data_IF_645347534780
#
_entry.id   IF_645347534780
#
_cell.length_a   1.000
_cell.length_b   1.000
_cell.length_c   1.000
_cell.angle_alpha   90.00
_cell.angle_beta   90.00
_cell.angle_gamma   90.00
#
_symmetry.space_group_name_H-M   'P 1'
#
loop_
_entity.id
_entity.type
_entity.pdbx_description
1 polymer ?
#
# COMPACT_ATOMS: atom_id res chain seq x y z
N UNK A 1 7.26 2.51 -8.74
CA UNK A 1 7.60 3.94 -8.78
C UNK A 1 8.99 4.86 -9.59
N UNK A 2 10.36 3.83 -9.41
CA UNK A 2 11.30 4.36 -9.53
C UNK A 2 11.99 4.62 -11.19
N UNK A 3 10.52 3.56 -11.89
CA UNK A 3 11.17 3.74 -13.49
C UNK A 3 10.64 4.90 -14.18
N UNK A 4 9.48 5.95 -13.07
CA UNK A 4 9.39 7.46 -13.48
C UNK A 4 10.16 8.56 -12.35
N UNK A 5 10.50 8.50 -11.43
CA UNK A 5 11.02 9.23 -10.32
C UNK A 5 11.47 8.59 -9.34
N UNK A 6 12.60 8.85 -8.71
CA UNK A 6 13.02 9.00 -7.41
C UNK A 6 12.75 10.23 -6.56
N UNK A 7 12.68 9.89 -5.13
CA UNK A 7 13.01 10.81 -4.40
C UNK A 7 14.22 11.30 -3.90
N UNK A 8 15.26 12.37 -4.58
CA UNK A 8 16.55 12.67 -4.14
C UNK A 8 16.56 13.30 -2.94
N UNK A 9 17.56 13.18 -1.99
CA UNK A 9 17.98 13.97 -0.73
C UNK A 9 19.46 13.90 -0.87
N UNK A 10 19.54 15.29 -1.24
CA UNK A 10 21.38 15.78 -0.45
C UNK A 10 22.23 15.22 0.02
N UNK A 11 22.92 15.07 -0.20
CA UNK A 11 24.10 14.06 0.93
C UNK A 11 24.10 14.53 2.30
N UNK A 12 23.78 14.15 3.30
CA UNK A 12 23.68 14.51 4.40
C UNK A 12 22.28 15.63 5.11
N UNK A 13 21.43 15.76 4.28
CA UNK A 13 20.20 15.96 4.45
C UNK A 13 19.45 15.40 4.89
N UNK A 14 17.88 15.82 5.84
CA UNK A 14 17.22 15.31 5.98
C UNK A 14 16.26 15.09 4.81
N UNK A 15 15.00 14.39 5.18
CA UNK A 15 14.36 13.51 3.60
C UNK A 15 13.24 14.54 3.15
N UNK A 16 12.85 15.89 4.04
CA UNK A 16 12.10 17.05 3.61
C UNK A 16 13.12 18.18 2.32
N UNK A 17 14.15 18.00 2.47
CA UNK A 17 15.08 18.97 1.85
C UNK A 17 14.94 18.18 0.53
N UNK A 18 14.74 16.92 -0.11
CA UNK A 18 14.77 16.09 -1.17
C UNK A 18 13.91 16.73 -2.07
N UNK A 19 14.02 16.27 -3.89
CA UNK A 19 13.18 16.10 -4.41
C UNK A 19 13.13 15.75 -5.89
N UNK A 20 12.11 15.08 -6.95
CA UNK A 20 11.81 14.17 -7.44
C UNK A 20 12.63 14.36 -8.75
N UNK A 21 13.78 13.50 -8.82
CA UNK A 21 14.56 13.15 -10.11
C UNK A 21 13.72 12.37 -10.94
N UNK A 22 13.41 12.97 -12.50
CA UNK A 22 12.90 12.21 -13.61
C UNK A 22 13.49 11.07 -14.39
N UNK A 23 13.07 9.95 -14.73
CA UNK A 23 13.40 8.60 -15.48
C UNK A 23 12.61 8.38 -16.58
N UNK A 24 13.35 7.81 -17.57
CA UNK A 24 12.52 7.59 -19.06
C UNK A 24 11.67 6.75 -18.82
N UNK A 25 10.30 6.82 -18.37
CA UNK A 25 9.21 6.00 -17.92
C UNK A 25 9.29 5.05 -19.12
N UNK A 26 8.80 5.60 -20.52
CA UNK A 26 8.34 4.73 -21.48
C UNK A 26 9.46 3.97 -21.91
N UNK A 27 10.97 4.22 -22.17
CA UNK A 27 12.03 3.18 -22.82
C UNK A 27 12.24 2.09 -21.52
N UNK A 28 12.37 2.38 -20.31
CA UNK A 28 12.40 1.40 -19.04
C UNK A 28 11.02 0.54 -19.46
N UNK A 29 9.64 1.37 -18.95
CA UNK A 29 8.89 -0.22 -19.23
C UNK A 29 8.60 -0.94 -20.24
N UNK A 30 9.10 -0.31 -21.53
CA UNK A 30 9.43 -0.85 -22.19
C UNK A 30 10.30 -2.37 -22.76
N UNK A 31 11.46 -1.88 -21.93
CA UNK A 31 12.79 -3.15 -22.02
C UNK A 31 12.13 -3.47 -20.94
N UNK A 32 11.50 -3.42 -19.55
CA UNK A 32 10.91 -4.36 -18.50
C UNK A 32 10.22 -5.14 -18.83
N UNK A 33 8.97 -5.29 -20.21
CA UNK A 33 8.17 -5.94 -20.43
C UNK A 33 9.03 -6.69 -21.98
N UNK A 34 10.10 -6.25 -22.45
CA UNK A 34 10.89 -7.25 -23.47
C UNK A 34 11.36 -8.23 -22.45
N UNK A 35 11.87 -7.88 -21.50
CA UNK A 35 12.85 -9.35 -20.66
C UNK A 35 11.84 -10.00 -20.20
N UNK A 36 10.63 -9.36 -19.11
CA UNK A 36 9.49 -10.13 -19.35
C UNK A 36 8.95 -11.25 -20.23
N UNK A 37 9.09 -10.77 -21.19
CA UNK A 37 8.67 -11.67 -22.33
C UNK A 37 9.60 -13.10 -22.62
N UNK A 38 10.94 -12.40 -23.09
CA UNK A 38 12.01 -13.07 -22.92
C UNK A 38 12.82 -14.33 -21.31
N UNK A 39 12.40 -13.71 -20.74
CA UNK A 39 12.06 -15.02 -19.64
C UNK A 39 10.82 -15.49 -19.49
N UNK A 40 9.78 -15.20 -19.63
CA UNK A 40 8.25 -15.64 -19.58
C UNK A 40 8.48 -15.33 -18.22
N UNK A 41 9.00 -14.74 -17.44
CA UNK A 41 8.79 -14.09 -16.14
C UNK A 41 7.64 -12.84 -15.78
N UNK A 42 6.84 -13.08 -15.43
CA UNK A 42 5.42 -11.99 -14.93
C UNK A 42 6.28 -10.71 -14.01
N UNK A 43 5.78 -9.97 -14.50
CA UNK A 43 6.28 -8.60 -13.48
C UNK A 43 5.30 -7.92 -12.41
N UNK A 44 5.46 -7.82 -11.64
CA UNK A 44 4.17 -6.89 -10.79
C UNK A 44 5.26 -5.90 -9.79
N UNK A 45 4.73 -4.86 -10.18
CA UNK A 45 5.26 -3.69 -9.69
C UNK A 45 4.23 -3.27 -8.11
N UNK A 46 5.15 -3.06 -7.27
CA UNK A 46 4.92 -2.67 -5.96
C UNK A 46 4.55 -1.08 -5.76
N UNK A 47 3.40 -0.63 -6.02
CA UNK A 47 2.39 0.68 -6.68
C UNK A 47 1.75 1.11 -4.82
N UNK A 48 2.74 0.95 -4.02
CA UNK A 48 1.64 1.55 -2.97
C UNK A 48 2.40 2.88 -2.98
N UNK A 49 1.46 4.19 -1.37
CA UNK A 49 1.92 5.26 -1.66
C UNK A 49 1.79 6.02 -2.75
N UNK A 50 2.21 7.13 -2.58
CA UNK A 50 1.69 8.49 -3.28
C UNK A 50 2.49 8.04 -4.66
N UNK A 51 1.44 7.25 -5.45
CA UNK A 51 1.43 6.89 -6.69
C UNK A 51 0.89 8.27 -8.04
N UNK A 52 1.93 8.77 -8.55
CA UNK A 52 1.38 9.22 -9.68
C UNK A 52 0.31 9.31 -10.42
N UNK A 53 -0.72 9.52 -10.91
CA UNK A 53 -1.92 8.99 -11.66
C UNK A 53 -1.09 8.87 -13.50
N UNK A 54 -0.49 9.50 -13.38
CA UNK A 54 0.48 9.76 -15.19
C UNK A 54 1.30 7.77 -15.09
N UNK A 55 1.61 7.19 -13.91
CA UNK A 55 1.98 5.86 -13.84
C UNK A 55 1.38 4.83 -13.92
N UNK A 56 -0.22 5.03 -13.23
CA UNK A 56 -1.05 4.13 -13.11
C UNK A 56 -1.48 3.32 -14.76
N UNK A 57 -1.90 4.32 -15.78
CA UNK A 57 -2.41 4.14 -16.81
C UNK A 57 -0.96 3.22 -17.35
N UNK A 58 0.49 3.63 -17.25
CA UNK A 58 1.52 3.07 -18.27
C UNK A 58 1.78 2.00 -17.67
N UNK A 59 1.53 1.62 -16.19
CA UNK A 59 1.72 -0.22 -15.71
C UNK A 59 0.48 -0.67 -16.11
N UNK A 60 -0.32 -0.39 -15.82
CA UNK A 60 -1.41 -1.05 -16.65
C UNK A 60 -1.35 -1.79 -18.33
N UNK A 61 -1.11 -1.02 -18.95
CA UNK A 61 -1.26 -1.35 -20.64
C UNK A 61 0.15 -2.09 -20.60
N UNK A 62 1.35 -1.61 -19.61
CA UNK A 62 2.42 -2.41 -19.71
C UNK A 62 2.30 -4.18 -19.43
N UNK A 63 1.06 -4.11 -19.01
CA UNK A 63 1.08 -5.66 -18.32
C UNK A 63 1.74 -5.81 -17.00
N UNK A 64 2.01 -4.69 -16.21
CA UNK A 64 2.15 -5.00 -15.45
C UNK A 64 1.12 -4.81 -13.77
N UNK A 65 1.55 -6.43 -12.98
CA UNK A 65 0.13 -6.17 -11.85
C UNK A 65 0.61 -5.29 -10.92
N UNK A 66 -0.26 -4.70 -10.22
CA UNK A 66 -0.34 -3.76 -9.22
C UNK A 66 -0.49 -4.50 -7.54
N UNK A 67 0.23 -3.85 -6.84
CA UNK A 67 -0.12 -4.42 -5.56
C UNK A 67 -0.83 -3.92 -4.80
N UNK A 68 -2.32 -4.91 -4.00
CA UNK A 68 -3.26 -4.57 -3.31
C UNK A 68 -2.80 -5.09 -1.61
N UNK A 69 -2.80 -3.71 -0.87
CA UNK A 69 -2.54 -4.41 0.05
C UNK A 69 -4.20 -4.20 1.30
N UNK A 70 -4.66 -5.13 1.51
CA UNK A 70 -6.21 -4.80 2.69
C UNK A 70 -6.33 -4.04 3.17
N UNK A 71 -5.16 -3.45 3.94
CA UNK A 71 -5.12 -2.37 5.00
C UNK A 71 -5.56 -1.04 4.68
N UNK A 72 -5.06 -0.83 3.07
CA UNK A 72 -5.07 0.25 2.27
C UNK A 72 -6.55 0.53 1.44
N UNK A 73 -7.23 -0.85 1.06
CA UNK A 73 -8.19 -0.63 0.21
C UNK A 73 -9.33 -0.43 1.02
N UNK A 74 -9.30 0.71 1.94
CA UNK A 74 -10.88 1.61 1.64
C UNK A 74 -10.54 3.47 1.30
N UNK A 75 -11.62 3.95 2.16
CA UNK A 75 -12.13 5.18 1.60
C UNK A 75 -11.68 6.12 2.71
N UNK A 76 -12.05 7.58 2.44
CA UNK A 76 -11.43 8.08 3.57
C UNK A 76 -12.80 7.98 4.67
N UNK A 77 -14.04 7.35 4.62
CA UNK A 77 -14.90 7.02 5.89
C UNK A 77 -14.79 5.43 6.26
N UNK A 78 -13.40 5.02 5.73
CA UNK A 78 -13.22 3.01 6.29
C UNK A 78 -14.00 2.32 5.74
N UNK A 79 -14.39 2.80 4.79
CA UNK A 79 -15.31 1.60 3.72
C UNK A 79 -14.72 0.86 2.61
N UNK A 80 -14.25 -0.47 3.21
CA UNK A 80 -13.07 -1.41 2.49
C UNK A 80 -13.96 -2.08 1.01
N UNK A 81 -12.83 -1.83 0.43
CA UNK A 81 -13.22 -2.25 -1.00
C UNK A 81 -14.39 -3.76 -1.09
N UNK A 82 -15.36 -3.83 -1.70
CA UNK A 82 -16.02 -4.82 -2.36
C UNK A 82 -14.33 -5.74 -2.76
N UNK A 83 -14.94 -7.43 -2.39
CA UNK A 83 -13.99 -8.28 -3.24
C UNK A 83 -13.84 -8.21 -4.67
N UNK A 84 -14.85 -8.30 -5.21
CA UNK A 84 -15.16 -7.89 -6.56
C UNK A 84 -14.81 -7.19 -7.34
N UNK A 85 -14.72 -5.86 -6.31
CA UNK A 85 -13.68 -4.73 -7.06
C UNK A 85 -12.63 -4.36 -6.87
N UNK A 86 -12.15 -5.44 -6.98
CA UNK A 86 -10.26 -5.74 -7.01
C UNK A 86 -9.68 -5.55 -8.30
N UNK A 87 -8.85 -4.92 -8.70
CA UNK A 87 -8.51 -5.16 -10.22
C UNK A 87 -8.65 -6.50 -10.33
N UNK A 88 -8.42 -7.20 -11.96
CA UNK A 88 -7.93 -8.23 -11.74
C UNK A 88 -6.58 -8.06 -12.28
N UNK A 89 -5.76 -7.22 -12.90
CA UNK A 89 -4.75 -7.09 -12.78
C UNK A 89 -3.59 -6.76 -11.81
N UNK A 90 -4.05 -7.36 -10.39
CA UNK A 90 -3.67 -7.08 -9.30
C UNK A 90 -3.11 -8.64 -8.51
N UNK A 91 -2.01 -8.29 -7.78
CA UNK A 91 -1.94 -8.94 -6.56
C UNK A 91 -2.64 -8.73 -5.15
N UNK A 92 -3.25 -9.46 -4.78
CA UNK A 92 -4.14 -8.93 -3.14
C UNK A 92 -3.34 -9.62 -1.97
N UNK A 93 -3.16 -9.06 -1.25
CA UNK A 93 -2.30 -9.96 0.06
C UNK A 93 -2.84 -8.87 0.89
N UNK A 94 -2.86 -9.58 2.43
CA UNK A 94 -2.94 -9.17 3.66
C UNK A 94 -2.69 -8.22 4.54
N UNK A 95 -1.10 -8.25 3.92
CA UNK A 95 0.10 -7.44 4.65
C UNK A 95 1.20 -7.89 3.81
N UNK A 96 2.21 -6.89 4.22
CA UNK A 96 3.69 -6.87 3.62
C UNK A 96 4.90 -7.04 4.91
N UNK A 97 6.11 -7.47 4.25
CA UNK A 97 6.87 -7.20 5.63
C UNK A 97 6.92 -5.94 5.65
N UNK A 98 6.37 -5.36 5.80
CA UNK A 98 7.07 -3.74 6.10
C UNK A 98 5.63 -3.69 6.91
N UNK A 99 5.14 -3.88 7.19
CA UNK A 99 3.71 -3.67 7.84
C UNK A 99 3.43 -4.96 8.96
N UNK A 100 2.08 -4.56 9.93
CA UNK A 100 2.18 -5.07 11.22
C UNK A 100 1.38 -6.46 10.45
N UNK A 101 1.72 -7.45 11.20
CA UNK A 101 0.78 -9.02 10.79
C UNK A 101 -0.53 -8.78 11.29
N UNK A 102 -1.57 -9.28 10.54
CA UNK A 102 -3.14 -8.86 10.97
C UNK A 102 -3.65 -9.29 12.77
N UNK A 103 -2.64 -9.88 13.53
CA UNK A 103 -2.71 -9.94 15.16
C UNK A 103 -2.13 -8.30 15.25
N UNK A 104 -0.85 -7.82 15.05
CA UNK A 104 -0.28 -6.84 15.30
C UNK A 104 -1.15 -5.93 14.78
N UNK A 105 -2.09 -5.63 13.76
CA UNK A 105 -2.67 -4.84 13.17
C UNK A 105 -3.89 -4.35 14.46
N UNK A 106 -4.40 -5.95 14.47
CA UNK A 106 -5.99 -5.80 15.18
C UNK A 106 -5.65 -5.12 16.54
N UNK A 107 -4.54 -5.75 17.04
CA UNK A 107 -3.81 -4.76 18.88
C UNK A 107 -3.31 -3.82 18.56
N UNK A 108 -2.90 -2.87 17.32
CA UNK A 108 -2.13 -2.18 17.53
C UNK A 108 -0.74 -1.47 18.16
N UNK A 109 -0.57 -2.74 17.60
CA UNK A 109 1.30 -3.30 18.54
C UNK A 109 2.17 -2.85 17.46
N UNK A 110 2.03 -2.32 16.25
CA UNK A 110 2.87 -1.33 15.33
C UNK A 110 3.08 0.21 16.36
N UNK A 111 1.79 0.22 16.14
CA UNK A 111 1.14 1.86 17.06
C UNK A 111 2.20 1.98 18.47
N UNK A 112 2.59 1.13 19.09
CA UNK A 112 2.62 1.08 20.64
C UNK A 112 4.35 0.29 20.38
N UNK A 113 4.52 -0.52 19.47
CA UNK A 113 5.68 -0.34 19.42
C UNK A 113 6.84 0.69 18.91
N UNK A 114 5.96 0.77 18.18
CA UNK A 114 6.65 2.43 17.27
C UNK A 114 6.83 3.76 18.16
N UNK A 115 6.10 3.85 18.90
CA UNK A 115 5.78 4.54 20.11
C UNK A 115 7.30 4.43 21.00
N UNK A 116 7.55 3.11 21.65
CA UNK A 116 8.36 2.78 22.54
C UNK A 116 9.85 3.05 22.11
N UNK A 117 9.98 3.15 20.66
CA UNK A 117 10.84 3.33 19.55
C UNK A 117 11.10 4.37 19.25
N UNK A 118 10.34 5.35 19.59
CA UNK A 118 10.44 6.63 19.16
C UNK A 118 10.37 7.33 17.92
N UNK A 119 9.53 6.03 17.28
CA UNK A 119 9.21 6.94 15.89
C UNK A 119 7.75 7.94 15.40
N UNK A 120 6.63 7.47 16.73
CA UNK A 120 5.79 8.62 17.22
C UNK A 120 6.08 9.73 18.53
N UNK A 121 6.78 10.65 18.07
CA UNK A 121 7.32 11.60 19.28
C UNK A 121 6.04 13.00 19.52
N UNK A 122 5.78 13.01 18.42
CA UNK A 122 3.98 13.65 18.73
C UNK A 122 2.75 12.89 18.72
N UNK A 123 2.41 12.88 19.92
CA UNK A 123 0.90 12.80 20.89
C UNK A 123 -0.19 12.61 20.20
N UNK A 124 -0.32 13.96 19.71
CA UNK A 124 -1.35 14.30 19.09
C UNK A 124 -1.88 13.44 17.64
N UNK A 125 -0.67 13.78 16.65
CA UNK A 125 -0.48 12.74 16.03
C UNK A 125 -1.10 10.94 16.32
N UNK A 126 -0.15 10.67 17.28
CA UNK A 126 -0.19 8.96 17.65
C UNK A 126 -1.39 8.59 18.18
N UNK A 127 -2.01 9.36 19.26
CA UNK A 127 -3.55 9.41 18.86
C UNK A 127 -4.26 9.44 18.15
N UNK A 128 -4.55 10.27 16.99
CA UNK A 128 -4.75 10.30 15.75
C UNK A 128 -4.63 8.79 14.62
N UNK A 129 -3.42 8.36 14.96
CA UNK A 129 -3.76 7.16 14.51
C UNK A 129 -4.03 5.90 15.22
N UNK A 130 -3.99 6.03 16.48
CA UNK A 130 -4.93 5.08 17.22
C UNK A 130 -6.48 5.10 16.64
N UNK A 131 -7.09 6.18 16.78
CA UNK A 131 -7.97 6.55 16.57
C UNK A 131 -8.81 6.09 14.78
N UNK A 132 -7.86 6.34 14.07
CA UNK A 132 -7.89 5.47 12.85
C UNK A 132 -8.15 4.36 12.73
N UNK A 133 -7.12 3.84 13.43
CA UNK A 133 -6.99 2.50 13.48
C UNK A 133 -8.57 1.67 14.38
N UNK A 134 -8.73 2.28 15.02
CA UNK A 134 -10.03 1.52 15.45
C UNK A 134 -11.55 1.66 14.61
N UNK A 135 -11.56 2.98 13.71
CA UNK A 135 -12.56 2.84 12.72
C UNK A 135 -12.18 2.34 11.17
N UNK A 136 -11.03 1.76 11.14
CA UNK A 136 -10.34 0.97 9.99
C UNK A 136 -10.87 -0.34 10.43
N UNK A 137 -10.66 -1.03 11.72
CA UNK A 137 -11.07 -2.20 12.35
C UNK A 137 -12.41 -2.46 12.13
N UNK A 138 -13.01 -1.26 12.71
CA UNK A 138 -14.98 -1.45 12.67
C UNK A 138 -15.35 -1.85 10.88
N UNK A 139 -14.88 -0.78 9.98
CA UNK A 139 -15.16 -0.87 8.57
C UNK A 139 -14.86 -2.49 7.97
N UNK A 140 -13.49 -2.69 8.71
CA UNK A 140 -13.13 -3.91 8.12
C UNK A 140 -14.25 -5.14 8.32
N UNK A 141 -13.80 -5.05 9.75
CA UNK A 141 -15.27 -6.03 10.43
C UNK A 141 -16.81 -5.95 9.82
N UNK A 142 -17.05 -4.76 9.60
CA UNK A 142 -18.51 -4.69 8.39
C UNK A 142 -18.90 -5.41 7.41
N UNK A 143 -16.89 -4.65 6.64
CA UNK A 143 -17.10 -5.78 5.41
C UNK A 143 -16.73 -7.13 5.27
N UNK A 144 -16.43 -7.58 5.86
CA UNK A 144 -16.06 -9.28 6.42
C UNK A 144 -17.78 -9.42 6.79
N UNK A 145 -18.67 -9.05 7.93
CA UNK A 145 -19.70 -9.74 7.71
C UNK A 145 -20.64 -9.10 6.39
N UNK A 146 -20.89 -8.04 5.89
CA UNK A 146 -21.44 -7.66 4.64
C UNK A 146 -20.82 -8.66 3.50
N UNK A 147 -19.90 -9.41 2.89
CA UNK A 147 -18.92 -10.34 1.91
C UNK A 147 -19.62 -11.29 2.18
N UNK A 148 -19.97 -12.16 3.66
CA UNK A 148 -20.13 -13.87 4.53
C UNK A 148 -18.58 -14.31 4.24
N UNK A 149 -17.65 -13.38 4.78
CA UNK A 149 -16.24 -13.83 5.69
C UNK A 149 -16.55 -14.30 7.49
N UNK A 150 -17.63 -13.61 7.92
CA UNK A 150 -17.77 -14.35 9.17
C UNK A 150 -19.16 -15.01 9.21
N UNK A 151 -18.78 -15.76 10.16
CA UNK A 151 -20.47 -16.17 10.67
C UNK A 151 -21.66 -14.94 11.29
N UNK A 152 -22.79 -15.55 11.48
CA UNK A 152 -23.38 -14.43 11.52
C UNK A 152 -23.26 -14.18 13.62
N UNK A 153 -22.83 -15.38 14.21
CA UNK A 153 -22.43 -15.46 15.46
C UNK A 153 -21.31 -15.61 16.08
N UNK A 154 -20.08 -14.77 16.39
CA UNK A 154 -19.19 -15.44 17.00
C UNK A 154 -19.23 -16.05 18.74
N UNK A 155 -19.23 -17.42 19.04
CA UNK A 155 -19.27 -17.26 20.07
C UNK A 155 -18.60 -17.43 21.28
#
# INVERSE_FOLDING_TARGET
MSVLRLWWIPYGETADHGAYVQYPVDDLLSILALESQRHRCMVIGEDLGTVPVEIVGKLRKSGVYSYKVLYFENDHEKTFRAPKAYPQQSMAVATTHDLPTLRGYWESGDLTLGKSLGLYPDEVVLRGLYQERERAKQGLLDALHRYGCLPKRCG
#
